data_IF_696113901906
#
_entry.id   IF_696113901906
#
_cell.length_a   1.000
_cell.length_b   1.000
_cell.length_c   1.000
_cell.angle_alpha   90.00
_cell.angle_beta   90.00
_cell.angle_gamma   90.00
#
_symmetry.space_group_name_H-M   'P 1'
#
loop_
_entity.id
_entity.type
_entity.pdbx_description
1 polymer ?
#
# COMPACT_ATOMS: atom_id res chain seq x y z
N UNK A 1 7.64 -6.42 9.72
CA UNK A 1 8.81 -7.90 9.10
C UNK A 1 8.85 -8.24 10.12
N UNK A 2 8.98 -9.39 9.96
CA UNK A 2 9.02 -10.56 11.70
C UNK A 2 10.35 -10.72 11.97
N UNK A 3 11.25 -10.26 11.19
CA UNK A 3 12.83 -10.23 11.41
C UNK A 3 13.50 -8.84 11.35
N UNK A 4 13.24 -7.87 10.41
CA UNK A 4 13.60 -6.45 11.19
C UNK A 4 12.63 -5.43 10.78
N UNK A 5 13.02 -3.98 11.38
CA UNK A 5 12.17 -3.32 11.35
C UNK A 5 12.31 -2.06 10.16
N UNK A 6 10.72 -1.73 9.86
CA UNK A 6 10.45 -1.07 8.09
C UNK A 6 11.74 -0.07 7.88
N UNK A 7 12.01 0.64 8.68
CA UNK A 7 13.03 1.35 8.58
C UNK A 7 14.08 0.82 7.75
N UNK A 8 14.44 0.29 7.82
CA UNK A 8 15.74 -0.89 7.24
C UNK A 8 15.48 -0.83 5.38
N UNK A 9 14.29 -0.85 5.12
CA UNK A 9 13.59 -1.31 3.79
C UNK A 9 13.02 0.43 3.28
N UNK A 10 13.12 1.33 3.85
CA UNK A 10 12.80 2.55 3.21
C UNK A 10 13.00 2.99 2.19
N UNK A 11 14.18 2.93 1.94
CA UNK A 11 14.54 4.06 1.08
C UNK A 11 15.00 2.55 -0.09
N UNK A 12 14.35 3.11 -1.39
CA UNK A 12 14.62 2.58 -2.23
C UNK A 12 16.31 2.80 -2.87
N UNK A 13 17.13 2.12 -2.72
CA UNK A 13 18.72 1.98 -3.03
C UNK A 13 19.17 1.27 -3.74
N UNK A 14 18.64 0.02 -3.60
CA UNK A 14 18.78 -1.11 -4.73
C UNK A 14 18.41 -1.14 -6.21
N UNK A 15 19.21 -1.96 -6.75
CA UNK A 15 18.10 -1.98 -8.23
C UNK A 15 16.57 -2.68 -8.13
N UNK A 16 15.85 -2.53 -8.80
CA UNK A 16 14.13 -3.67 -8.97
C UNK A 16 14.42 -4.73 -9.25
N UNK A 17 14.37 -5.64 -8.33
CA UNK A 17 14.29 -7.22 -8.08
C UNK A 17 13.18 -7.82 -8.11
N UNK A 18 12.66 -8.66 -9.02
CA UNK A 18 10.78 -8.93 -9.07
C UNK A 18 10.85 -10.23 -9.32
N UNK A 19 10.09 -10.93 -8.45
CA UNK A 19 9.81 -12.01 -8.66
C UNK A 19 9.91 -12.62 -10.04
N UNK A 20 10.89 -13.92 -10.18
CA UNK A 20 11.47 -14.03 -11.41
C UNK A 20 11.72 -15.40 -11.45
N UNK A 21 12.21 -15.97 -12.87
CA UNK A 21 12.99 -17.27 -12.73
C UNK A 21 14.40 -17.75 -12.01
N UNK A 22 14.92 -16.32 -12.14
CA UNK A 22 16.50 -16.26 -10.51
C UNK A 22 16.13 -16.03 -9.75
N UNK A 23 14.89 -15.15 -9.45
CA UNK A 23 14.41 -15.47 -7.91
C UNK A 23 13.81 -16.37 -7.36
N UNK A 24 13.91 -17.15 -6.75
CA UNK A 24 12.80 -18.28 -6.53
C UNK A 24 12.54 -18.11 -4.95
N UNK A 25 11.66 -18.98 -4.41
CA UNK A 25 10.89 -18.90 -3.43
C UNK A 25 10.05 -17.39 -2.41
N UNK A 26 9.94 -16.51 -3.25
CA UNK A 26 9.45 -15.30 -2.61
C UNK A 26 8.32 -15.65 -1.73
N UNK A 27 8.21 -15.48 -0.29
CA UNK A 27 7.37 -15.56 -0.17
C UNK A 27 5.72 -14.28 -0.66
N UNK A 28 4.82 -14.99 -0.65
CA UNK A 28 3.44 -14.23 -1.21
C UNK A 28 3.36 -12.88 -0.21
N UNK A 29 2.89 -11.96 -1.26
CA UNK A 29 2.40 -10.73 -0.52
C UNK A 29 1.33 -10.77 1.06
N UNK A 30 1.83 -10.23 1.94
CA UNK A 30 0.55 -10.22 2.60
C UNK A 30 -0.58 -9.36 2.41
N UNK A 31 -0.80 -8.87 1.53
CA UNK A 31 -1.86 -7.52 1.16
C UNK A 31 -2.51 -9.09 0.00
N UNK A 32 -3.67 -9.32 0.28
CA UNK A 32 -4.43 -10.29 -0.99
C UNK A 32 -5.57 -9.88 -2.03
N UNK A 33 -6.35 -8.09 -1.18
CA UNK A 33 -7.67 -7.83 -1.62
C UNK A 33 -6.87 -6.58 -1.76
N UNK A 34 -6.76 -5.90 -2.88
CA UNK A 34 -6.28 -4.35 -3.67
C UNK A 34 -7.95 -3.91 -3.21
N UNK A 35 -8.88 -4.37 -4.07
CA UNK A 35 -10.24 -3.83 -4.21
C UNK A 35 -10.70 -4.29 -2.90
N UNK A 36 -12.32 -3.30 -2.09
CA UNK A 36 -12.45 -3.38 -1.22
C UNK A 36 -13.96 -2.82 -1.23
N UNK A 37 -14.85 -2.97 -0.57
CA UNK A 37 -16.41 -2.22 -0.70
C UNK A 37 -17.09 -2.76 -1.99
N UNK A 38 -17.95 -2.07 -2.47
CA UNK A 38 -18.66 -2.08 -4.00
C UNK A 38 -17.89 -2.08 -5.60
N UNK A 39 -17.82 -3.00 -5.59
CA UNK A 39 -16.86 -3.18 -6.66
C UNK A 39 -17.28 -3.02 -7.98
N UNK A 40 -18.12 -3.58 -8.07
CA UNK A 40 -19.62 -3.69 -9.33
C UNK A 40 -20.52 -2.36 -9.59
N UNK A 41 -19.97 -1.34 -8.39
CA UNK A 41 -20.73 0.11 -8.70
C UNK A 41 -20.64 0.64 -9.90
N UNK A 42 -21.58 1.38 -10.35
CA UNK A 42 -21.49 2.03 -11.58
C UNK A 42 -20.89 3.41 -11.38
N UNK A 43 -20.66 3.88 -12.39
CA UNK A 43 -19.47 5.03 -12.71
C UNK A 43 -19.66 6.05 -11.91
N UNK A 44 -21.66 6.50 -12.32
CA UNK A 44 -22.38 7.36 -12.11
C UNK A 44 -22.55 7.15 -10.28
N UNK A 45 -22.56 5.90 -9.45
CA UNK A 45 -22.89 6.12 -8.19
C UNK A 45 -21.71 6.97 -7.68
N UNK A 46 -20.78 6.57 -7.39
CA UNK A 46 -19.60 7.26 -6.64
C UNK A 46 -18.53 8.46 -7.47
N UNK A 47 -19.37 9.59 -7.48
CA UNK A 47 -19.16 10.73 -8.29
C UNK A 47 -17.69 11.70 -7.36
N UNK A 48 -17.72 11.23 -6.22
CA UNK A 48 -16.22 11.73 -5.46
C UNK A 48 -15.03 11.17 -4.99
N UNK A 49 -14.06 11.26 -5.30
CA UNK A 49 -12.49 10.48 -5.01
C UNK A 49 -11.90 11.34 -4.05
N UNK A 50 -10.95 10.92 -3.34
CA UNK A 50 -10.15 10.68 -2.58
C UNK A 50 -8.82 9.76 -2.36
N UNK A 51 -7.76 10.70 -3.13
CA UNK A 51 -7.06 9.70 -2.51
C UNK A 51 -5.46 10.08 -1.81
N UNK A 52 -5.00 8.85 -0.85
CA UNK A 52 -3.61 9.26 -0.48
C UNK A 52 -2.46 9.17 -0.98
N UNK A 53 -1.99 10.39 -1.08
CA UNK A 53 -0.69 10.37 -2.29
C UNK A 53 0.64 10.53 -1.64
N UNK A 54 1.76 9.68 -1.89
CA UNK A 54 2.91 9.24 -1.28
C UNK A 54 3.90 11.00 -1.38
N UNK A 55 4.52 12.19 -0.66
CA UNK A 55 5.23 12.74 -0.68
C UNK A 55 6.60 12.63 -0.58
N UNK A 56 7.11 11.72 -0.66
CA UNK A 56 8.40 10.88 -0.73
C UNK A 56 8.77 10.16 -1.24
N UNK A 57 10.07 9.18 -1.61
CA UNK A 57 10.45 8.50 -2.68
C UNK A 57 10.94 7.41 -1.24
N UNK A 58 9.78 6.59 -1.15
CA UNK A 58 10.20 5.17 -0.60
C UNK A 58 9.26 3.89 -1.08
N UNK A 59 10.24 3.29 -0.38
CA UNK A 59 9.31 1.28 0.02
C UNK A 59 7.69 1.24 0.46
N UNK A 60 6.98 1.14 0.32
CA UNK A 60 6.10 0.03 1.05
C UNK A 60 5.48 -0.57 1.36
N UNK A 61 5.64 -1.81 2.49
CA UNK A 61 5.76 -3.23 2.37
C UNK A 61 4.14 -3.67 2.61
N UNK A 62 4.28 -4.52 2.11
CA UNK A 62 2.44 -5.09 2.23
C UNK A 62 2.38 -5.35 3.11
N UNK A 63 3.20 -5.98 4.50
CA UNK A 63 2.84 -5.74 5.64
C UNK A 63 1.94 -4.28 6.11
N UNK A 64 2.58 -3.31 5.57
CA UNK A 64 1.84 -2.22 6.06
C UNK A 64 0.75 -2.07 5.04
N UNK A 65 0.66 -1.80 3.79
CA UNK A 65 -0.89 -2.13 3.13
C UNK A 65 -1.85 -2.59 3.42
N UNK A 66 -1.47 -3.77 3.98
CA UNK A 66 -2.75 -4.64 4.88
C UNK A 66 -3.27 -4.38 5.58
N UNK A 67 -2.74 -3.88 6.72
CA UNK A 67 -3.31 -2.90 8.24
C UNK A 67 -3.85 -1.65 7.62
N UNK A 68 -3.66 -0.73 6.82
CA UNK A 68 -3.96 0.50 6.15
C UNK A 68 -5.25 0.29 5.25
N UNK A 69 -5.61 -1.22 4.80
CA UNK A 69 -6.32 -1.71 4.01
C UNK A 69 -7.88 -1.85 4.64
N UNK A 70 -7.52 -2.32 6.22
CA UNK A 70 -8.34 -2.77 7.05
C UNK A 70 -8.42 -1.37 7.41
N UNK A 71 -7.93 -0.84 8.34
CA UNK A 71 -8.60 0.19 9.02
C UNK A 71 -9.20 1.25 7.82
N UNK A 72 -8.66 1.85 6.42
CA UNK A 72 -9.54 2.31 6.24
C UNK A 72 -11.14 1.89 5.39
N UNK A 73 -11.07 0.67 5.37
CA UNK A 73 -12.50 -0.37 4.73
C UNK A 73 -13.39 -0.39 6.55
N UNK A 74 -12.32 -0.24 7.83
CA UNK A 74 -13.11 -0.32 9.29
C UNK A 74 -14.32 0.66 9.19
N UNK A 75 -13.31 2.31 8.71
CA UNK A 75 -13.85 3.48 9.64
C UNK A 75 -15.12 3.28 8.52
N UNK A 76 -15.19 3.13 6.92
CA UNK A 76 -16.17 3.79 5.77
C UNK A 76 -17.35 2.50 6.21
N UNK A 77 -17.14 1.32 6.37
CA UNK A 77 -18.14 0.51 6.94
C UNK A 77 -18.63 0.62 8.17
N UNK A 78 -18.24 0.80 9.25
CA UNK A 78 -18.87 1.05 10.22
C UNK A 78 -19.86 2.82 10.47
N UNK A 79 -19.55 3.44 8.85
CA UNK A 79 -20.44 4.94 9.16
C UNK A 79 -20.99 4.82 7.95
N UNK A 80 -20.96 4.08 6.63
CA UNK A 80 -21.81 3.92 5.73
C UNK A 80 -21.90 2.66 4.77
N UNK A 81 -21.89 1.80 5.58
CA UNK A 81 -21.69 0.18 4.99
C UNK A 81 -21.13 0.14 3.79
N UNK A 82 -21.36 -1.55 4.14
CA UNK A 82 -20.36 -1.88 2.43
C UNK A 82 -20.66 -1.21 1.39
N UNK A 83 -21.89 -1.03 1.04
CA UNK A 83 -22.37 -0.74 -0.50
C UNK A 83 -22.29 0.52 -0.27
N UNK A 84 -21.48 1.17 0.43
CA UNK A 84 -21.59 3.09 0.62
C UNK A 84 -20.33 3.62 -0.14
N UNK A 85 -19.42 2.70 -0.92
CA UNK A 85 -17.92 2.72 -0.86
C UNK A 85 -17.16 2.03 -1.72
N UNK A 86 -16.22 2.20 -2.71
CA UNK A 86 -15.37 1.34 -3.39
C UNK A 86 -13.71 1.74 -3.10
N UNK A 87 -13.07 1.20 -2.32
CA UNK A 87 -11.95 1.30 -1.62
C UNK A 87 -10.63 0.38 -2.54
N UNK A 88 -9.88 0.93 -3.50
CA UNK A 88 -8.80 0.40 -4.02
C UNK A 88 -7.18 0.63 -3.93
N UNK A 89 -6.76 -0.15 -3.71
CA UNK A 89 -5.19 0.13 -3.60
C UNK A 89 -4.24 -0.06 -5.25
N UNK A 90 -4.21 1.47 -5.37
CA UNK A 90 -3.30 1.51 -6.65
C UNK A 90 -1.94 0.71 -6.60
N UNK A 91 -1.32 0.59 -5.62
CA UNK A 91 0.28 -0.03 -5.83
C UNK A 91 0.24 -1.55 -6.44
N UNK A 92 1.20 -1.73 -6.88
CA UNK A 92 1.52 -3.00 -7.30
C UNK A 92 2.73 -3.52 -6.49
N UNK A 93 2.96 -4.68 -5.91
CA UNK A 93 4.09 -4.75 -5.20
C UNK A 93 5.25 -5.82 -6.26
N UNK A 94 6.26 -5.09 -6.89
CA UNK A 94 7.20 -5.74 -7.58
C UNK A 94 8.46 -6.13 -6.82
N UNK A 95 8.72 -5.43 -6.18
CA UNK A 95 9.95 -6.00 -5.30
C UNK A 95 10.25 -6.16 -4.39
N UNK A 96 10.88 -6.98 -4.65
CA UNK A 96 11.36 -8.20 -3.38
C UNK A 96 12.22 -7.97 -2.23
N UNK A 97 12.38 -7.92 -1.29
CA UNK A 97 13.62 -7.22 -0.31
C UNK A 97 14.09 -8.91 0.03
N UNK A 98 15.77 -8.76 0.32
CA UNK A 98 15.98 -9.94 0.70
C UNK A 98 17.19 -9.63 1.87
N UNK A 99 16.87 -10.63 2.78
CA UNK A 99 17.43 -10.43 4.29
C UNK A 99 18.68 -12.09 4.11
N UNK A 100 19.92 -11.54 4.83
CA UNK A 100 21.07 -12.10 5.32
C UNK A 100 20.72 -12.81 6.57
N UNK A 101 20.08 -13.40 7.00
CA UNK A 101 19.57 -14.16 8.09
C UNK A 101 20.55 -14.25 8.97
N UNK A 102 21.42 -13.48 9.92
CA UNK A 102 22.15 -14.03 10.99
C UNK A 102 21.78 -14.92 12.13
N UNK A 103 22.15 -15.97 12.61
CA UNK A 103 21.80 -16.33 14.33
C UNK A 103 22.09 -15.95 15.10
N UNK A 104 20.80 -15.64 15.70
CA UNK A 104 20.98 -15.07 17.26
C UNK A 104 21.41 -15.42 18.40
N UNK A 105 21.84 -16.99 17.91
CA UNK A 105 22.13 -18.09 19.44
C UNK A 105 23.24 -17.38 20.41
N UNK A 106 23.30 -17.86 21.26
CA UNK A 106 25.09 -17.89 21.56
C UNK A 106 25.77 -18.98 21.03
N UNK A 107 27.02 -18.59 20.98
CA UNK A 107 28.25 -19.74 19.97
C UNK A 107 27.37 -19.74 18.55
N UNK A 108 26.64 -18.38 18.15
CA UNK A 108 26.51 -18.86 16.31
C UNK A 108 27.89 -18.70 15.72
N UNK A 109 29.05 -17.41 16.64
CA UNK A 109 29.92 -17.61 15.30
C UNK A 109 30.77 -18.71 14.90
N UNK A 110 30.62 -20.13 15.67
CA UNK A 110 31.43 -21.00 15.36
C UNK A 110 30.09 -21.71 14.06
N UNK A 111 28.87 -21.38 13.95
CA UNK A 111 27.95 -22.18 13.08
C UNK A 111 27.80 -21.21 11.72
N UNK A 112 28.01 -19.85 11.83
CA UNK A 112 27.20 -18.99 10.61
C UNK A 112 28.98 -18.42 10.20
N UNK A 113 28.79 -18.67 8.35
CA UNK A 113 29.82 -18.05 7.87
C UNK A 113 30.32 -16.56 8.01
N UNK A 114 29.60 -15.69 8.43
CA UNK A 114 29.26 -14.14 8.63
C UNK A 114 29.11 -13.61 7.14
N UNK A 115 29.69 -12.96 7.03
CA UNK A 115 29.95 -11.69 5.88
C UNK A 115 30.24 -12.46 4.46
N UNK A 116 31.11 -13.51 4.27
CA UNK A 116 31.31 -14.15 2.81
C UNK A 116 30.18 -14.80 2.57
N UNK A 117 29.61 -14.02 0.87
CA UNK A 117 28.67 -14.78 -0.06
C UNK A 117 27.65 -14.55 0.71
N UNK A 118 27.21 -12.91 1.08
CA UNK A 118 26.14 -12.38 1.51
C UNK A 118 24.74 -12.20 1.11
N UNK A 119 24.68 -12.80 0.17
CA UNK A 119 23.75 -12.27 -0.56
C UNK A 119 22.41 -13.45 -0.12
N UNK A 120 21.30 -12.12 0.13
CA UNK A 120 20.38 -12.29 1.41
C UNK A 120 19.07 -13.47 0.29
N UNK A 121 18.38 -14.19 1.24
CA UNK A 121 16.82 -14.93 0.93
C UNK A 121 16.03 -14.08 0.46
N UNK A 122 14.89 -13.95 0.17
CA UNK A 122 14.28 -13.39 -0.48
C UNK A 122 12.73 -13.48 0.74
N UNK A 123 12.58 -12.18 1.28
CA UNK A 123 11.79 -12.16 2.65
C UNK A 123 10.24 -11.48 2.32
N UNK A 124 10.54 -10.63 2.08
CA UNK A 124 8.99 -9.74 1.63
C UNK A 124 8.77 -9.27 0.29
N UNK A 125 7.28 -8.86 -0.08
CA UNK A 125 7.43 -7.70 -1.18
C UNK A 125 6.85 -6.55 -0.62
N UNK A 126 7.31 -5.59 -1.80
CA UNK A 126 7.15 -4.33 -1.42
C UNK A 126 7.29 -3.34 -2.75
N UNK A 127 6.50 -2.21 -2.89
CA UNK A 127 5.77 -1.56 -3.40
C UNK A 127 7.19 -0.68 -3.96
N UNK A 128 7.70 0.09 -4.41
CA UNK A 128 8.30 1.12 -4.38
C UNK A 128 7.23 2.67 -5.43
N UNK A 129 7.40 3.82 -4.34
CA UNK A 129 6.34 4.49 -4.82
C UNK A 129 7.24 5.93 -5.11
N UNK A 130 6.36 6.34 -6.04
CA UNK A 130 7.60 7.59 -6.61
C UNK A 130 6.80 8.77 -6.16
N UNK A 131 7.50 10.12 -5.41
CA UNK A 131 6.51 11.21 -5.39
C UNK A 131 5.18 11.27 -5.76
N UNK A 132 4.28 12.14 -5.33
CA UNK A 132 2.92 12.04 -6.22
C UNK A 132 2.68 10.90 -6.79
N UNK A 133 2.92 9.72 -6.38
CA UNK A 133 1.84 8.39 -7.00
C UNK A 133 0.87 8.10 -5.40
N UNK A 134 -0.35 7.85 -6.18
CA UNK A 134 -1.19 7.40 -5.27
C UNK A 134 -1.18 5.94 -4.59
N UNK A 135 -1.34 6.02 -3.38
CA UNK A 135 -1.29 4.83 -2.65
C UNK A 135 -2.79 4.22 -3.05
N UNK A 136 -3.83 4.52 -2.37
CA UNK A 136 -4.78 4.17 -1.83
C UNK A 136 -6.11 4.91 -2.78
N UNK A 137 -7.49 5.17 -3.33
CA UNK A 137 -8.49 5.58 -3.69
C UNK A 137 -9.42 4.98 -3.14
N UNK A 138 -10.18 6.00 -2.82
CA UNK A 138 -11.47 5.99 -2.22
C UNK A 138 -12.44 6.61 -3.39
N UNK A 139 -13.38 6.62 -3.65
CA UNK A 139 -14.76 6.36 -4.24
C UNK A 139 -16.38 6.28 -3.45
N UNK A 140 -16.62 7.36 -3.21
CA UNK A 140 -18.03 7.52 -2.72
C UNK A 140 -18.98 8.22 -3.08
N UNK A 141 -19.61 8.40 -2.91
CA UNK A 141 -21.31 9.75 -2.48
C UNK A 141 -20.73 11.08 -2.05
N UNK A 142 -20.69 12.13 -2.77
CA UNK A 142 -21.00 13.37 -2.33
C UNK A 142 -20.79 13.83 -0.80
N UNK A 143 -21.76 13.09 -0.23
CA UNK A 143 -22.42 13.62 0.95
C UNK A 143 -21.46 13.28 1.92
N UNK A 144 -21.00 12.29 1.92
CA UNK A 144 -19.46 11.24 2.98
C UNK A 144 -18.10 12.34 2.53
N UNK A 145 -18.25 13.17 2.23
CA UNK A 145 -16.78 13.58 1.89
C UNK A 145 -15.68 14.06 3.48
N UNK A 146 -16.38 14.07 4.78
CA UNK A 146 -15.84 13.97 5.77
C UNK A 146 -15.62 12.68 5.96
N UNK A 147 -16.24 11.66 6.02
CA UNK A 147 -15.62 10.11 6.19
C UNK A 147 -14.69 9.96 5.33
N UNK A 148 -14.48 10.28 4.17
CA UNK A 148 -13.27 10.03 3.39
C UNK A 148 -12.23 10.59 4.39
N UNK A 149 -12.11 11.48 3.80
CA UNK A 149 -11.02 12.60 4.94
C UNK A 149 -10.70 11.55 6.34
N UNK A 150 -11.57 11.25 6.93
CA UNK A 150 -11.09 10.94 8.71
C UNK A 150 -10.97 9.36 8.04
N UNK A 151 -11.08 8.57 7.10
CA UNK A 151 -10.82 7.31 7.43
C UNK A 151 -9.52 7.05 6.27
N UNK A 152 -8.89 8.03 5.62
CA UNK A 152 -7.92 7.92 4.48
C UNK A 152 -6.52 8.86 5.49
N UNK A 153 -7.39 9.48 7.16
CA UNK A 153 -6.43 10.06 8.02
C UNK A 153 -6.08 9.24 8.93
N UNK A 154 -6.65 8.58 9.30
CA UNK A 154 -6.45 6.99 10.35
C UNK A 154 -5.96 6.16 9.06
N UNK A 155 -5.84 5.46 8.12
CA UNK A 155 -4.92 4.80 7.42
C UNK A 155 -4.13 5.18 6.89
N UNK A 156 -3.38 6.89 6.84
CA UNK A 156 -2.00 7.51 6.56
C UNK A 156 -1.20 6.79 8.20
N UNK A 157 -1.83 6.83 9.02
CA UNK A 157 -1.20 6.61 10.29
C UNK A 157 0.09 4.91 10.22
N UNK A 158 -0.48 3.99 9.33
CA UNK A 158 0.39 2.56 9.39
C UNK A 158 1.66 3.11 8.41
N UNK A 159 1.40 4.04 7.49
CA UNK A 159 2.69 4.29 6.76
C UNK A 159 3.66 4.63 7.37
N UNK A 160 4.67 4.70 7.34
CA UNK A 160 6.25 5.32 7.70
C UNK A 160 6.25 6.44 5.82
N UNK A 161 6.85 8.01 6.60
CA UNK A 161 6.92 8.86 6.37
C UNK A 161 5.68 10.13 5.49
N UNK A 162 5.70 10.70 4.55
CA UNK A 162 5.16 11.86 4.52
C UNK A 162 3.57 11.31 3.76
N UNK A 163 2.49 11.16 3.68
CA UNK A 163 1.61 11.11 2.52
C UNK A 163 0.53 12.61 3.03
N UNK A 164 0.03 12.52 1.89
CA UNK A 164 -1.14 13.70 1.26
C UNK A 164 -2.42 13.44 1.07
N UNK A 165 -3.61 14.04 1.51
CA UNK A 165 -4.63 13.63 1.53
C UNK A 165 -5.21 14.55 0.15
N UNK A 166 -5.70 13.68 -1.20
CA UNK A 166 -6.02 15.00 -1.89
C UNK A 166 -7.49 14.82 -2.17
N UNK A 167 -8.25 15.44 -2.01
CA UNK A 167 -9.87 15.31 -2.93
C UNK A 167 -9.92 15.28 -4.21
N UNK A 168 -9.69 14.77 -5.20
CA UNK A 168 -10.19 14.36 -6.42
C UNK A 168 -11.56 15.82 -6.88
N UNK A 169 -11.09 16.47 -8.04
CA UNK A 169 -12.19 17.18 -8.79
C UNK A 169 -12.62 16.50 -9.90
N UNK A 170 -12.16 15.03 -10.27
CA UNK A 170 -12.37 14.33 -11.17
C UNK A 170 -13.87 13.50 -10.57
N UNK A 171 -14.11 12.83 -11.65
CA UNK A 171 -15.45 11.83 -11.47
C UNK A 171 -15.24 10.63 -11.15
N UNK A 172 -14.85 10.14 -10.11
CA UNK A 172 -14.76 9.18 -9.54
C UNK A 172 -13.17 8.28 -10.29
N UNK A 173 -13.67 7.30 -10.73
CA UNK A 173 -12.26 6.41 -11.66
C UNK A 173 -12.02 7.33 -13.09
N UNK A 174 -13.08 8.40 -13.77
CA UNK A 174 -12.77 9.10 -15.06
C UNK A 174 -11.57 9.84 -15.05
N UNK A 175 -11.08 9.89 -16.12
CA UNK A 175 -10.13 10.84 -16.15
C UNK A 175 -11.21 12.17 -16.64
N UNK A 176 -11.89 12.52 -16.55
CA UNK A 176 -12.81 13.53 -16.80
C UNK A 176 -12.97 14.19 -15.28
N UNK A 177 -13.28 15.41 -15.34
CA UNK A 177 -13.70 16.57 -14.38
C UNK A 177 -15.31 16.34 -14.16
N UNK A 178 -15.65 16.61 -12.73
CA UNK A 178 -16.82 17.07 -12.40
C UNK A 178 -17.64 17.69 -13.24
N UNK A 179 -17.17 18.92 -13.12
CA UNK A 179 -17.83 20.33 -13.73
C UNK A 179 -18.33 19.89 -15.40
N UNK A 180 -17.55 19.04 -16.11
CA UNK A 180 -17.84 18.36 -17.72
C UNK A 180 -18.91 17.93 -17.88
N UNK A 181 -19.54 17.02 -16.93
CA UNK A 181 -20.81 16.40 -16.60
C UNK A 181 -21.72 16.99 -16.39
N UNK A 182 -22.27 17.73 -16.97
CA UNK A 182 -23.60 18.11 -16.70
C UNK A 182 -24.44 16.97 -17.19
N UNK A 183 -25.19 16.61 -16.14
CA UNK A 183 -26.34 16.01 -15.75
C UNK A 183 -27.92 17.06 -15.77
#
# INVERSE_FOLDING_TARGET
MGHHPAWCYQYCENKLYPNSHFCRDVPEAKICIFDMGQKKAKVDEFPLCGHMVLHEYEQLSSEALEPTCICANENMENNRGKDGFHICVQLQLFHVICITKMLSSARAEGLQTGMPGAFGKPQGTVARVHIGQVIISLHTKLQNKKHVIESLYRAKLQFLGYQKIHISKKWGLLNLMRTNLKT
#
